data_IF_253080982792
#
_entry.id   IF_253080982792
#
_cell.length_a   1.000
_cell.length_b   1.000
_cell.length_c   1.000
_cell.angle_alpha   90.00
_cell.angle_beta   90.00
_cell.angle_gamma   90.00
#
_symmetry.space_group_name_H-M   'P 1'
#
loop_
_entity.id
_entity.type
_entity.pdbx_description
1 polymer ?
#
# COMPACT_ATOMS: atom_id res chain seq x y z
N UNK A 1 -14.18 3.87 -6.75
CA UNK A 1 -13.62 5.38 -6.68
C UNK A 1 -13.39 5.85 -7.59
N UNK A 2 -13.30 7.71 -7.85
CA UNK A 2 -13.28 8.18 -9.22
C UNK A 2 -11.86 8.55 -9.65
N UNK A 3 -11.34 8.31 -10.80
CA UNK A 3 -10.33 8.31 -11.38
C UNK A 3 -9.16 9.39 -11.29
N UNK A 4 -9.24 9.67 -9.92
CA UNK A 4 -8.17 10.46 -9.56
C UNK A 4 -6.85 10.10 -8.78
N UNK A 5 -5.58 10.61 -9.04
CA UNK A 5 -4.75 9.96 -8.93
C UNK A 5 -4.31 10.32 -7.18
N UNK A 6 -4.34 9.29 -6.17
CA UNK A 6 -4.00 10.08 -4.70
C UNK A 6 -3.15 9.39 -4.51
N UNK A 7 -2.35 10.14 -3.36
CA UNK A 7 -1.19 9.35 -2.03
C UNK A 7 -1.84 8.22 -1.54
N UNK A 8 -0.91 7.72 -0.84
CA UNK A 8 -1.62 6.18 -0.01
C UNK A 8 -1.92 6.61 1.13
N UNK A 9 -1.77 7.99 1.36
CA UNK A 9 -1.74 9.08 2.75
C UNK A 9 -3.31 9.51 2.36
N UNK A 10 -3.55 10.59 1.11
CA UNK A 10 -4.76 10.94 0.73
C UNK A 10 -5.80 9.94 0.33
N UNK A 11 -5.59 8.91 0.37
CA UNK A 11 -6.71 7.85 0.13
C UNK A 11 -7.86 7.76 1.38
N UNK A 12 -7.17 8.15 2.49
CA UNK A 12 -7.97 8.08 4.16
C UNK A 12 -8.24 9.53 3.85
N UNK A 13 -8.05 10.65 3.31
CA UNK A 13 -8.74 11.89 3.15
C UNK A 13 -10.06 11.93 2.45
N UNK A 14 -10.14 11.41 1.12
CA UNK A 14 -10.62 11.26 0.01
C UNK A 14 -11.74 10.57 0.63
N UNK A 15 -12.50 10.01 1.88
CA UNK A 15 -13.96 9.53 2.15
C UNK A 15 -13.90 7.95 2.38
N UNK A 16 -12.18 8.06 2.34
CA UNK A 16 -12.09 6.14 2.66
C UNK A 16 -11.59 6.30 4.04
N UNK A 17 -12.69 5.27 5.16
CA UNK A 17 -12.21 5.48 6.61
C UNK A 17 -11.58 4.17 7.15
N UNK A 18 -11.01 2.91 5.88
CA UNK A 18 -10.43 1.78 5.99
C UNK A 18 -11.01 1.27 4.91
N UNK A 19 -9.45 0.19 4.58
CA UNK A 19 -9.15 -0.57 3.32
C UNK A 19 -9.14 -2.11 3.70
N UNK A 20 -10.65 -2.85 3.68
CA UNK A 20 -10.49 -4.59 4.11
C UNK A 20 -10.01 -4.94 2.71
N UNK A 21 -8.83 -6.40 2.80
CA UNK A 21 -8.90 -7.02 2.49
C UNK A 21 -9.94 -8.45 2.44
N UNK A 22 -10.51 -8.90 0.85
CA UNK A 22 -11.39 -9.61 1.23
C UNK A 22 -10.85 -10.76 1.40
N UNK A 23 -11.26 -11.91 2.46
CA UNK A 23 -11.07 -13.72 2.50
C UNK A 23 -10.72 -14.09 1.52
N UNK A 24 -11.27 -13.81 0.12
CA UNK A 24 -11.23 -14.77 -0.92
C UNK A 24 -9.71 -14.31 -1.70
N UNK A 25 -8.88 -13.65 -1.38
CA UNK A 25 -8.03 -13.45 -1.56
C UNK A 25 -6.80 -13.86 -1.51
N UNK A 26 -6.38 -14.10 -2.41
CA UNK A 26 -4.33 -14.97 -2.02
C UNK A 26 -3.78 -14.35 -0.50
N UNK A 27 -2.93 -14.76 -0.17
CA UNK A 27 -1.95 -14.24 0.97
C UNK A 27 -1.35 -13.24 0.48
N UNK A 28 -0.38 -12.76 1.43
CA UNK A 28 0.26 -11.62 0.68
C UNK A 28 2.08 -12.77 0.17
N UNK A 29 2.21 -12.18 -0.74
CA UNK A 29 2.78 -13.27 -1.52
C UNK A 29 4.26 -12.56 -1.52
N UNK A 30 4.73 -11.40 -1.48
CA UNK A 30 5.56 -10.65 -1.30
C UNK A 30 6.87 -11.03 -0.33
N UNK A 31 5.98 -11.60 1.02
CA UNK A 31 6.77 -11.63 2.42
C UNK A 31 7.19 -13.39 2.05
N UNK A 32 7.10 -14.14 1.05
CA UNK A 32 7.64 -15.16 0.83
C UNK A 32 8.99 -15.71 0.73
N UNK A 33 9.88 -16.09 1.33
CA UNK A 33 11.32 -16.64 0.72
C UNK A 33 11.71 -17.51 -0.03
N UNK A 34 10.89 -17.25 -1.37
CA UNK A 34 11.27 -17.85 -2.14
C UNK A 34 11.98 -17.17 -3.48
N UNK A 35 13.09 -17.48 -4.40
CA UNK A 35 13.97 -16.31 -4.99
C UNK A 35 13.51 -15.66 -6.30
N UNK A 36 12.11 -16.13 -7.08
CA UNK A 36 11.53 -15.21 -7.72
C UNK A 36 11.14 -14.20 -6.92
N UNK A 37 9.98 -14.35 -5.51
CA UNK A 37 9.63 -13.60 -5.25
C UNK A 37 10.54 -12.07 -4.52
N UNK A 38 11.61 -13.13 -4.53
CA UNK A 38 12.57 -12.15 -3.78
C UNK A 38 12.70 -11.05 -4.67
N UNK A 39 13.04 -11.23 -5.63
CA UNK A 39 13.20 -10.27 -6.91
C UNK A 39 12.43 -9.66 -7.24
N UNK A 40 10.86 -9.89 -7.58
CA UNK A 40 9.80 -9.06 -7.56
C UNK A 40 10.09 -8.21 -5.93
N UNK A 41 10.05 -8.60 -5.06
CA UNK A 41 9.62 -7.83 -3.93
C UNK A 41 10.75 -6.57 -3.52
N UNK A 42 12.24 -7.03 -3.80
CA UNK A 42 13.08 -6.18 -4.57
C UNK A 42 13.44 -4.77 -5.09
N UNK A 43 12.45 -5.70 -6.39
CA UNK A 43 12.67 -4.62 -7.55
C UNK A 43 11.29 -3.50 -7.43
N UNK A 44 10.52 -3.81 -6.33
CA UNK A 44 9.65 -3.20 -5.85
C UNK A 44 9.92 -1.91 -4.98
N UNK A 45 10.46 -2.60 -3.75
CA UNK A 45 11.53 -2.02 -2.95
C UNK A 45 11.99 -0.99 -3.39
N UNK A 46 12.84 -0.87 -4.04
CA UNK A 46 14.02 -0.35 -4.91
C UNK A 46 13.15 0.93 -5.50
N UNK A 47 11.81 0.73 -6.45
CA UNK A 47 11.64 1.89 -6.66
C UNK A 47 10.70 2.40 -5.85
N UNK A 48 10.45 2.11 -4.25
CA UNK A 48 10.01 2.99 -3.51
C UNK A 48 10.95 3.40 -3.28
N UNK A 49 11.90 3.16 -2.60
CA UNK A 49 13.20 3.42 -2.20
C UNK A 49 13.88 4.74 -2.99
N UNK A 50 13.67 4.61 -4.21
CA UNK A 50 14.20 5.84 -5.37
C UNK A 50 12.85 6.58 -4.99
N UNK A 51 11.87 6.57 -4.84
CA UNK A 51 10.88 7.87 -4.92
C UNK A 51 10.72 8.72 -4.14
N UNK A 52 11.33 8.20 -2.92
CA UNK A 52 11.24 8.87 -1.44
C UNK A 52 12.58 9.59 -1.41
N UNK A 53 13.56 9.18 -2.24
CA UNK A 53 14.68 9.57 -2.05
C UNK A 53 15.29 10.56 -3.19
N UNK A 54 14.61 10.46 -4.11
CA UNK A 54 14.20 11.48 -5.08
C UNK A 54 13.16 12.50 -4.87
N UNK A 55 13.68 13.77 -5.85
CA UNK A 55 12.13 14.61 -5.92
C UNK A 55 11.42 13.69 -7.19
N UNK A 56 11.73 12.79 -7.83
CA UNK A 56 10.98 12.09 -8.45
C UNK A 56 9.79 10.96 -7.96
N UNK A 57 8.63 11.23 -7.68
CA UNK A 57 7.79 10.43 -7.34
C UNK A 57 7.34 9.56 -8.06
N UNK A 58 6.82 8.39 -7.55
CA UNK A 58 6.25 7.01 -8.12
C UNK A 58 4.71 7.17 -8.44
N UNK A 59 4.08 6.98 -9.69
CA UNK A 59 3.08 6.03 -9.98
C UNK A 59 2.72 4.85 -9.54
N UNK A 60 1.71 4.44 -8.79
CA UNK A 60 1.99 2.94 -8.60
C UNK A 60 0.85 2.93 -9.39
N UNK A 61 0.29 1.69 -10.05
CA UNK A 61 -0.73 1.18 -10.63
C UNK A 61 -2.24 1.18 -10.21
N UNK A 62 -3.21 0.73 -10.75
CA UNK A 62 -4.28 1.30 -10.41
C UNK A 62 -4.72 0.79 -9.30
N UNK A 63 -5.79 1.03 -8.38
CA UNK A 63 -6.25 -0.04 -7.45
C UNK A 63 -7.25 -0.08 -7.87
N UNK A 64 -8.29 -0.95 -8.13
CA UNK A 64 -9.44 -1.22 -8.37
C UNK A 64 -10.19 -2.17 -7.27
N UNK A 65 -11.57 -1.72 -6.75
CA UNK A 65 -12.45 -2.25 -5.49
C UNK A 65 -14.01 -1.18 -5.49
N UNK A 66 -14.24 -2.27 -4.78
CA UNK A 66 -15.82 -1.42 -4.22
C UNK A 66 -15.73 -0.30 -2.83
N UNK A 67 -16.30 0.51 -3.23
CA UNK A 67 -16.20 1.98 -2.20
C UNK A 67 -17.59 1.56 -1.23
N UNK A 68 -17.81 1.25 -0.66
CA UNK A 68 -19.40 1.41 0.06
C UNK A 68 -19.49 1.53 1.48
N UNK A 69 -20.09 2.87 1.94
CA UNK A 69 -19.91 3.86 3.29
C UNK A 69 -18.32 3.62 3.99
N UNK A 70 -17.95 4.29 3.13
CA UNK A 70 -16.45 5.01 3.60
C UNK A 70 -15.62 3.42 3.54
N UNK A 71 -15.96 2.81 3.08
CA UNK A 71 -14.89 0.92 3.23
C UNK A 71 -14.43 0.88 1.63
N UNK A 72 -13.05 0.98 1.49
CA UNK A 72 -12.73 0.55 0.34
C UNK A 72 -12.56 -1.37 0.18
N UNK A 73 -13.24 -1.93 -0.58
CA UNK A 73 -12.62 -3.79 -0.55
C UNK A 73 -11.71 -3.67 -1.97
N UNK A 74 -10.77 -3.58 -2.07
CA UNK A 74 -9.18 -3.93 -3.37
C UNK A 74 -10.29 -5.39 -4.30
N UNK A 75 -10.53 -5.19 -5.24
CA UNK A 75 -11.04 -6.19 -6.18
C UNK A 75 -9.20 -6.74 -6.84
N UNK A 76 -8.29 -5.79 -6.76
CA UNK A 76 -6.73 -5.31 -6.92
C UNK A 76 -6.07 -4.68 -6.56
N UNK A 77 -5.18 -5.04 -6.37
CA UNK A 77 -3.96 -4.20 -5.93
C UNK A 77 -3.72 -4.11 -4.37
N UNK A 78 -4.06 -5.06 -4.02
CA UNK A 78 -4.36 -5.53 -2.51
C UNK A 78 -2.36 -5.84 -2.19
N UNK A 79 -1.85 -6.13 -3.01
CA UNK A 79 -0.51 -6.70 -2.66
C UNK A 79 0.18 -5.22 -2.74
N UNK A 80 0.47 -4.33 -3.24
CA UNK A 80 0.99 -3.12 -3.83
C UNK A 80 -0.29 -2.20 -2.11
N UNK A 81 -0.69 -2.11 -1.79
CA UNK A 81 -1.39 -1.64 -0.26
C UNK A 81 -1.39 -2.22 0.75
N UNK A 82 -0.85 -3.78 0.85
CA UNK A 82 -0.56 -4.30 1.75
C UNK A 82 0.96 -3.89 2.37
N UNK A 83 1.83 -4.03 0.87
CA UNK A 83 3.13 -3.19 1.17
C UNK A 83 3.04 -1.88 1.42
N UNK A 84 2.61 -0.95 0.92
CA UNK A 84 2.82 0.33 1.38
C UNK A 84 1.86 0.72 2.99
N UNK A 85 0.97 0.12 3.56
CA UNK A 85 1.07 -0.29 4.31
C UNK A 85 1.53 -0.64 5.29
N UNK A 86 2.99 -1.68 5.05
CA UNK A 86 3.81 -2.10 6.33
C UNK A 86 4.81 -1.42 6.15
N UNK A 87 5.24 -0.58 4.96
CA UNK A 87 6.17 0.28 4.71
C UNK A 87 6.03 1.75 5.92
N UNK A 88 4.68 2.13 5.82
CA UNK A 88 3.65 3.09 6.43
C UNK A 88 4.14 2.90 8.17
N UNK A 89 3.72 1.39 8.79
CA UNK A 89 4.07 0.98 9.83
C UNK A 89 5.15 0.94 10.15
N UNK A 90 6.34 0.51 9.45
CA UNK A 90 7.69 -0.32 10.05
C UNK A 90 8.35 0.97 9.94
N UNK A 91 8.10 2.30 9.58
CA UNK A 91 8.66 3.62 9.66
C UNK A 91 8.12 4.26 11.19
N UNK A 92 6.54 4.25 11.21
CA UNK A 92 6.15 4.50 12.45
C UNK A 92 6.71 3.76 14.38
N UNK A 93 7.04 2.34 13.42
CA UNK A 93 7.79 1.76 14.94
C UNK A 93 9.20 2.23 14.54
N UNK A 94 10.00 2.23 13.97
CA UNK A 94 11.22 2.81 13.44
C UNK A 94 11.74 4.20 14.38
N UNK A 95 11.13 4.69 14.14
CA UNK A 95 10.97 6.25 14.50
C UNK A 95 10.07 6.44 15.68
N UNK A 96 9.28 5.40 16.59
CA UNK A 96 9.28 5.48 17.30
C UNK A 96 7.69 6.32 18.21
N UNK A 97 7.35 6.35 16.61
CA UNK A 97 5.83 7.30 16.37
C UNK A 97 4.92 6.79 17.71
N UNK A 98 4.40 7.60 18.46
CA UNK A 98 3.13 7.03 18.85
C UNK A 98 2.02 6.55 18.34
N UNK A 99 1.27 5.61 19.07
CA UNK A 99 0.18 5.05 18.26
C UNK A 99 -0.86 5.59 18.23
N UNK A 100 -1.12 7.18 18.90
CA UNK A 100 -1.99 8.05 18.66
C UNK A 100 -1.50 9.08 17.36
N UNK A 101 -0.51 9.25 17.21
CA UNK A 101 -0.10 9.61 15.80
C UNK A 101 -0.07 9.02 14.42
N UNK A 102 -0.13 7.83 14.82
CA UNK A 102 -0.30 6.62 13.56
C UNK A 102 -1.54 6.03 12.75
#
# INVERSE_FOLDING_TARGET
>A
MPESLQTFINIFQGGVDRIIIPNIQRDYAQGREIEEIRRVRNRFLDALYRAVTTEEGIKLDFVYGDLKDGVLTPLDGQQRLTTLFLLHWYAAKKENVPPDET
#
